data_IF_989832565750
#
_entry.id   IF_989832565750
#
_cell.length_a   1.000
_cell.length_b   1.000
_cell.length_c   1.000
_cell.angle_alpha   90.00
_cell.angle_beta   90.00
_cell.angle_gamma   90.00
#
_symmetry.space_group_name_H-M   'P 1'
#
loop_
_entity.id
_entity.type
_entity.pdbx_description
1 polymer ?
#
# COMPACT_ATOMS: atom_id res chain seq x y z
N UNK A 1 2.54 -18.40 0.42
CA UNK A 1 1.64 -19.89 1.16
C UNK A 1 2.68 -20.26 1.87
N UNK A 2 2.44 -20.13 3.46
CA UNK A 2 3.06 -21.08 4.25
C UNK A 2 1.83 -22.34 4.21
N UNK A 3 2.97 -23.56 4.96
CA UNK A 3 2.15 -24.42 4.84
C UNK A 3 2.34 -25.44 6.20
N UNK A 4 1.78 -25.75 7.15
CA UNK A 4 2.18 -27.09 8.11
C UNK A 4 1.54 -28.18 7.74
N UNK A 5 2.31 -29.06 6.87
CA UNK A 5 1.94 -31.25 6.60
C UNK A 5 2.14 -31.49 7.91
N UNK A 6 1.65 -32.19 8.60
CA UNK A 6 1.25 -33.34 9.27
C UNK A 6 1.94 -34.51 8.67
N UNK A 7 2.96 -35.40 9.82
CA UNK A 7 3.79 -36.26 9.09
C UNK A 7 2.87 -37.55 8.57
N UNK A 8 1.09 -37.92 8.92
CA UNK A 8 0.72 -38.38 8.42
C UNK A 8 -0.29 -38.21 7.08
N UNK A 9 0.14 -36.89 7.10
CA UNK A 9 -0.67 -36.52 5.60
C UNK A 9 0.15 -36.95 4.33
N UNK A 10 -0.50 -38.21 3.21
CA UNK A 10 0.34 -38.10 2.40
C UNK A 10 -0.20 -37.45 1.17
N UNK A 11 0.63 -36.76 0.21
CA UNK A 11 -0.11 -36.08 -0.87
C UNK A 11 0.40 -36.60 -2.07
N UNK A 12 1.04 -37.42 -2.49
CA UNK A 12 1.70 -38.14 -3.44
C UNK A 12 3.27 -37.62 -4.15
N UNK A 13 3.11 -36.32 -3.34
CA UNK A 13 4.45 -35.09 -3.83
C UNK A 13 4.02 -34.46 -4.31
N UNK A 14 5.07 -33.28 -5.15
CA UNK A 14 4.65 -32.47 -6.08
C UNK A 14 3.62 -31.28 -5.67
N UNK A 15 3.48 -31.05 -4.21
CA UNK A 15 2.61 -29.86 -3.37
C UNK A 15 3.16 -28.71 -3.71
N UNK A 16 4.36 -28.20 -4.25
CA UNK A 16 4.86 -26.96 -4.17
C UNK A 16 4.71 -26.33 -5.89
N UNK A 17 4.22 -27.52 -6.99
CA UNK A 17 3.85 -27.61 -8.02
C UNK A 17 2.27 -27.67 -7.98
N UNK A 18 1.98 -28.42 -7.03
CA UNK A 18 0.27 -28.23 -7.24
C UNK A 18 -0.49 -27.00 -6.76
N UNK A 19 0.40 -26.44 -5.36
CA UNK A 19 -0.13 -24.80 -5.13
C UNK A 19 0.35 -23.87 -5.88
N UNK A 20 1.55 -23.87 -6.79
CA UNK A 20 1.82 -22.76 -8.24
C UNK A 20 0.50 -22.63 -9.31
N UNK A 21 0.67 -23.99 -9.43
CA UNK A 21 -0.79 -24.40 -10.41
C UNK A 21 -1.99 -23.56 -9.81
N UNK A 22 -2.76 -23.51 -8.52
CA UNK A 22 -3.43 -23.28 -7.92
C UNK A 22 -3.65 -21.40 -7.95
N UNK A 23 -2.26 -21.01 -7.36
CA UNK A 23 -2.23 -19.77 -7.56
C UNK A 23 -2.24 -18.97 -8.91
N UNK A 24 -1.46 -19.85 -10.19
CA UNK A 24 -1.96 -19.71 -11.51
C UNK A 24 -3.65 -19.61 -11.67
N UNK A 25 -4.13 -20.28 -11.27
CA UNK A 25 -5.42 -20.53 -11.62
C UNK A 25 -6.48 -19.54 -11.21
N UNK A 26 -6.18 -19.55 -9.83
CA UNK A 26 -6.77 -18.12 -9.18
C UNK A 26 -6.74 -16.67 -9.81
N UNK A 27 -5.56 -16.63 -10.17
CA UNK A 27 -5.34 -15.32 -10.76
C UNK A 27 -5.84 -14.77 -12.37
N UNK A 28 -5.90 -16.12 -12.88
CA UNK A 28 -6.17 -16.25 -14.02
C UNK A 28 -7.89 -15.71 -14.43
N UNK A 29 -8.53 -16.85 -13.42
CA UNK A 29 -10.33 -17.23 -13.07
C UNK A 29 -10.49 -16.11 -12.75
N UNK A 30 -10.29 -15.53 -11.60
CA UNK A 30 -10.58 -14.90 -10.58
C UNK A 30 -10.22 -13.38 -11.32
N UNK A 31 -9.60 -13.34 -12.30
CA UNK A 31 -9.04 -11.71 -12.54
C UNK A 31 -8.50 -11.17 -11.35
N UNK A 32 -7.92 -11.68 -9.95
CA UNK A 32 -6.87 -11.19 -9.36
C UNK A 32 -5.79 -9.94 -10.25
N UNK A 33 -5.30 -8.78 -9.31
CA UNK A 33 -4.87 -7.85 -9.71
C UNK A 33 -3.55 -8.41 -10.06
N UNK A 34 -2.64 -8.75 -10.95
CA UNK A 34 -1.16 -9.01 -10.93
C UNK A 34 -0.25 -7.85 -11.30
N UNK A 35 0.82 -7.78 -10.11
CA UNK A 35 1.68 -6.88 -10.77
C UNK A 35 3.07 -7.03 -10.45
N UNK A 36 3.52 -9.03 -10.72
CA UNK A 36 4.47 -9.68 -10.77
C UNK A 36 5.37 -9.34 -12.25
N UNK A 37 6.73 -8.44 -12.13
CA UNK A 37 7.44 -8.49 -13.13
C UNK A 37 8.38 -9.55 -12.89
N UNK A 38 9.15 -10.04 -14.00
CA UNK A 38 10.04 -10.76 -14.44
C UNK A 38 11.08 -10.21 -15.21
N UNK A 39 12.88 -10.34 -14.64
CA UNK A 39 13.58 -9.29 -15.40
C UNK A 39 14.06 -10.45 -16.18
N UNK A 40 13.82 -9.81 -17.76
CA UNK A 40 14.40 -10.48 -19.07
C UNK A 40 16.44 -10.10 -18.84
N UNK A 41 16.80 -8.91 -18.39
CA UNK A 41 17.90 -8.35 -19.01
C UNK A 41 18.49 -7.36 -17.22
N UNK A 42 19.63 -6.97 -17.62
CA UNK A 42 19.41 -6.06 -16.04
C UNK A 42 18.44 -4.77 -16.31
N UNK A 43 18.01 -4.08 -16.88
CA UNK A 43 17.25 -3.31 -17.14
C UNK A 43 15.55 -3.88 -18.02
N UNK A 44 15.93 -4.67 -18.15
CA UNK A 44 14.50 -4.91 -19.34
C UNK A 44 13.54 -5.65 -18.21
N UNK A 45 12.20 -5.69 -18.09
CA UNK A 45 11.13 -6.60 -17.44
C UNK A 45 9.97 -6.63 -18.30
N UNK A 46 9.13 -7.68 -17.85
CA UNK A 46 8.20 -7.87 -18.65
C UNK A 46 7.17 -8.28 -17.31
N UNK A 47 5.85 -8.09 -17.46
CA UNK A 47 5.08 -8.21 -16.61
C UNK A 47 4.26 -10.41 -16.69
N UNK A 48 4.39 -10.91 -16.06
CA UNK A 48 4.16 -12.28 -15.62
C UNK A 48 2.64 -12.25 -15.93
N UNK A 49 1.18 -11.33 -15.78
CA UNK A 49 0.16 -11.62 -16.00
C UNK A 49 -0.42 -12.66 -15.31
N UNK A 50 0.90 -13.15 -14.25
CA UNK A 50 -0.11 -14.62 -13.43
C UNK A 50 0.17 -14.02 -11.96
N UNK A 51 1.25 -12.97 -11.41
CA UNK A 51 1.84 -13.08 -10.49
C UNK A 51 2.71 -14.42 -9.81
N UNK A 52 2.86 -15.14 -10.69
CA UNK A 52 4.54 -15.99 -10.32
C UNK A 52 5.32 -15.50 -10.61
N UNK A 53 6.56 -16.27 -10.05
CA UNK A 53 6.32 -16.42 -8.67
C UNK A 53 5.86 -16.35 -7.83
N UNK A 54 5.36 -17.55 -6.76
CA UNK A 54 4.77 -17.57 -5.40
C UNK A 54 5.67 -17.75 -4.61
N UNK A 55 6.05 -17.21 -3.09
CA UNK A 55 6.52 -17.52 -2.11
C UNK A 55 6.09 -18.74 -1.52
N UNK A 56 6.09 -19.98 -1.61
CA UNK A 56 5.60 -21.24 -0.74
C UNK A 56 6.74 -21.55 -0.37
N UNK A 57 6.04 -21.64 1.49
CA UNK A 57 7.20 -22.16 2.50
C UNK A 57 6.44 -23.86 3.10
N UNK A 58 7.32 -24.57 3.33
CA UNK A 58 6.52 -25.88 3.59
C UNK A 58 6.88 -26.35 5.20
N UNK A 59 6.43 -26.41 5.98
CA UNK A 59 6.57 -26.89 7.19
C UNK A 59 6.15 -28.55 7.52
N UNK A 60 7.14 -29.35 8.11
CA UNK A 60 7.05 -30.73 8.71
C UNK A 60 6.04 -30.61 10.18
N UNK A 61 5.40 -31.16 10.50
CA UNK A 61 4.73 -31.05 11.97
C UNK A 61 3.71 -32.14 12.18
N UNK A 62 3.84 -32.99 13.38
CA UNK A 62 3.08 -33.65 13.98
C UNK A 62 1.80 -33.97 13.61
N UNK A 63 0.52 -34.71 13.44
CA UNK A 63 -0.08 -34.41 13.07
C UNK A 63 -1.09 -35.12 11.35
N UNK A 64 -2.21 -34.95 11.38
CA UNK A 64 -2.98 -35.98 10.14
C UNK A 64 -3.92 -34.74 9.42
N UNK A 65 -3.53 -33.11 9.78
CA UNK A 65 -3.98 -32.29 8.98
C UNK A 65 -3.22 -31.83 7.83
N UNK A 66 -3.62 -30.79 6.89
CA UNK A 66 -2.78 -30.19 6.02
C UNK A 66 -2.97 -28.96 6.79
N UNK A 67 -2.64 -27.58 6.90
CA UNK A 67 -2.95 -26.31 7.05
C UNK A 67 -2.03 -25.40 6.42
N UNK A 68 -3.38 -24.22 5.66
CA UNK A 68 -2.39 -23.24 4.80
C UNK A 68 -2.61 -21.91 5.67
N UNK A 69 -1.77 -21.10 5.70
CA UNK A 69 -1.91 -19.76 5.58
C UNK A 69 -1.65 -18.65 4.39
N UNK A 70 -2.62 -18.64 4.17
CA UNK A 70 -2.51 -18.20 2.29
C UNK A 70 -2.39 -16.33 2.35
N UNK A 71 -0.84 -15.45 1.86
CA UNK A 71 -0.95 -13.67 1.79
C UNK A 71 -1.09 -13.57 0.88
N UNK A 72 -2.44 -12.56 0.36
CA UNK A 72 -2.01 -11.50 -1.10
C UNK A 72 -1.81 -10.36 -0.12
N UNK A 73 -0.48 -10.06 -0.40
CA UNK A 73 -0.15 -8.84 -0.50
C UNK A 73 0.69 -8.01 -1.62
N UNK A 74 0.53 -6.86 -2.06
CA UNK A 74 1.09 -6.41 -2.87
C UNK A 74 2.21 -5.63 -2.55
N UNK A 75 2.87 -5.27 -3.80
CA UNK A 75 4.81 -4.62 -3.44
C UNK A 75 4.11 -3.51 -2.23
N UNK A 76 3.41 -2.53 -2.87
CA UNK A 76 3.39 -1.21 -1.92
C UNK A 76 3.18 -1.43 -0.52
N UNK A 77 1.99 -2.66 -0.38
CA UNK A 77 1.25 -3.16 0.91
C UNK A 77 2.38 -4.44 1.56
N UNK A 78 3.71 -4.89 0.94
CA UNK A 78 4.50 -5.77 1.43
C UNK A 78 5.04 -4.75 2.47
N UNK A 79 5.69 -5.98 3.08
CA UNK A 79 6.67 -5.62 4.89
C UNK A 79 7.91 -5.24 4.29
N UNK A 80 7.94 -3.93 4.55
CA UNK A 80 9.35 -3.46 4.88
C UNK A 80 9.78 -3.84 5.89
N UNK A 81 10.67 -5.21 6.01
CA UNK A 81 11.47 -5.40 7.58
C UNK A 81 12.97 -5.51 7.04
N UNK A 82 13.66 -4.64 8.11
CA UNK A 82 14.97 -4.33 8.61
C UNK A 82 15.50 -5.67 9.76
N UNK A 83 16.59 -5.61 9.73
CA UNK A 83 17.37 -6.95 10.52
C UNK A 83 18.33 -5.66 11.27
N UNK A 84 18.31 -5.91 12.23
CA UNK A 84 19.42 -5.05 13.05
C UNK A 84 20.39 -5.78 13.98
N UNK A 85 21.90 -5.97 13.79
CA UNK A 85 22.17 -6.79 14.58
C UNK A 85 23.04 -5.88 15.82
N UNK A 86 22.13 -5.97 16.84
CA UNK A 86 22.72 -5.69 18.30
C UNK A 86 23.35 -6.79 19.48
N UNK A 87 23.73 -5.99 20.26
CA UNK A 87 24.25 -6.91 21.69
C UNK A 87 23.39 -6.86 22.70
N UNK A 88 23.47 -7.80 23.99
CA UNK A 88 22.65 -7.70 24.70
C UNK A 88 22.34 -6.34 25.84
N UNK A 89 23.31 -5.24 25.70
CA UNK A 89 23.27 -4.21 26.32
C UNK A 89 22.32 -3.58 25.94
N UNK A 90 21.19 -3.68 24.37
CA UNK A 90 19.93 -3.29 24.49
C UNK A 90 19.11 -3.44 25.16
N UNK A 91 19.26 -4.73 25.82
CA UNK A 91 18.17 -5.37 26.92
C UNK A 91 17.93 -4.56 27.82
N UNK A 92 17.87 -3.41 27.89
CA UNK A 92 17.12 -2.94 29.09
C UNK A 92 15.89 -1.56 28.72
N UNK A 93 15.22 -1.68 29.65
CA UNK A 93 13.88 -1.46 29.23
C UNK A 93 13.40 -0.17 28.40
N UNK A 94 14.20 0.97 28.87
CA UNK A 94 14.44 2.58 28.63
C UNK A 94 14.85 2.49 27.05
N UNK A 95 16.55 1.51 27.36
CA UNK A 95 17.29 1.18 25.82
C UNK A 95 16.63 0.50 24.29
N UNK A 96 15.84 -0.54 24.77
CA UNK A 96 14.95 -1.41 23.76
C UNK A 96 14.02 -0.16 23.33
N UNK A 97 13.28 0.14 24.07
CA UNK A 97 11.82 1.59 23.69
C UNK A 97 12.32 2.24 22.91
N UNK A 98 13.69 3.08 23.18
CA UNK A 98 13.82 4.26 23.22
C UNK A 98 14.59 3.75 21.00
N UNK A 99 15.41 2.75 21.24
CA UNK A 99 15.96 2.13 19.67
C UNK A 99 14.62 2.01 19.00
N UNK A 100 14.07 1.07 19.34
CA UNK A 100 12.79 0.97 18.52
C UNK A 100 11.47 1.93 17.55
N UNK A 101 11.56 3.19 19.02
CA UNK A 101 10.99 4.65 18.43
C UNK A 101 11.89 5.26 17.87
N UNK A 102 13.34 5.29 17.95
CA UNK A 102 14.11 5.62 16.25
C UNK A 102 14.26 5.42 15.21
N UNK A 103 13.77 3.86 15.47
CA UNK A 103 13.71 3.25 14.40
C UNK A 103 12.56 3.18 13.50
N UNK A 104 11.58 3.17 14.39
CA UNK A 104 10.01 3.81 13.46
C UNK A 104 10.18 5.04 13.07
N UNK A 105 10.74 6.22 13.89
CA UNK A 105 11.03 7.02 12.90
C UNK A 105 11.93 7.32 11.63
N UNK A 106 12.56 6.50 11.51
CA UNK A 106 13.83 6.63 10.69
C UNK A 106 12.26 5.45 9.16
N UNK A 107 11.91 4.89 9.37
CA UNK A 107 10.98 3.81 8.91
C UNK A 107 9.94 4.79 8.07
N UNK A 108 9.55 5.66 8.86
CA UNK A 108 8.48 6.51 8.50
C UNK A 108 8.76 7.74 7.93
N UNK A 109 9.90 8.35 8.25
CA UNK A 109 10.49 9.25 7.17
C UNK A 109 11.18 8.83 6.13
N UNK A 110 11.70 7.62 6.02
CA UNK A 110 12.30 6.77 4.74
C UNK A 110 10.86 6.42 3.89
N UNK A 111 9.83 6.31 4.20
CA UNK A 111 8.50 5.95 2.97
C UNK A 111 7.91 7.59 2.62
N UNK A 112 8.33 8.88 3.38
CA UNK A 112 8.03 10.11 3.01
C UNK A 112 9.24 10.35 2.25
N UNK A 113 10.41 10.44 2.13
CA UNK A 113 11.10 10.22 0.77
C UNK A 113 12.53 9.84 -0.17
N UNK A 114 11.87 8.51 0.14
CA UNK A 114 11.21 8.18 -0.98
C UNK A 114 9.97 7.92 -1.74
N UNK A 115 10.34 8.14 -3.19
CA UNK A 115 8.75 8.84 -3.45
C UNK A 115 7.60 7.56 -3.39
N UNK A 116 6.93 8.21 -2.37
CA UNK A 116 5.68 8.08 -1.38
C UNK A 116 5.05 6.49 -1.82
N UNK A 117 5.19 5.62 -0.51
CA UNK A 117 3.86 4.79 -0.78
C UNK A 117 3.19 5.18 0.08
N UNK A 118 1.72 5.21 0.02
CA UNK A 118 0.73 5.63 0.39
C UNK A 118 0.60 4.79 1.54
N UNK A 119 0.12 5.71 3.08
CA UNK A 119 -0.21 4.75 4.19
C UNK A 119 -1.33 4.40 4.44
N UNK A 120 -1.42 3.23 4.40
CA UNK A 120 -2.50 2.48 4.84
C UNK A 120 -2.50 2.64 6.76
N UNK A 121 -3.21 2.89 7.40
CA UNK A 121 -2.63 2.82 8.80
C UNK A 121 -1.59 1.57 8.57
N UNK A 122 -0.30 1.18 9.83
CA UNK A 122 0.46 0.21 9.54
C UNK A 122 0.57 -0.17 10.73
N UNK A 123 0.48 -1.78 10.54
CA UNK A 123 0.58 -2.60 11.65
C UNK A 123 2.08 -2.64 11.73
N UNK A 124 2.77 -2.24 12.93
CA UNK A 124 4.23 -2.07 13.13
C UNK A 124 4.52 -3.75 13.67
N UNK A 125 4.86 -4.60 13.03
CA UNK A 125 5.27 -5.58 13.67
C UNK A 125 7.12 -5.85 14.20
N UNK A 126 7.31 -6.21 15.33
CA UNK A 126 8.50 -6.18 15.91
C UNK A 126 8.76 -7.63 16.00
N UNK A 127 10.02 -8.39 16.25
CA UNK A 127 10.59 -9.08 16.35
C UNK A 127 11.93 -9.18 17.33
N UNK A 128 11.90 -9.82 18.55
CA UNK A 128 13.80 -9.54 19.09
C UNK A 128 13.42 -10.95 19.55
N UNK A 129 14.75 -11.65 18.94
CA UNK A 129 15.44 -13.21 19.27
C UNK A 129 16.01 -13.67 18.00
N UNK A 130 16.42 -14.45 17.96
CA UNK A 130 16.91 -15.71 17.07
C UNK A 130 16.76 -17.46 17.24
N UNK A 131 15.99 -18.38 16.89
CA UNK A 131 16.05 -19.73 17.30
C UNK A 131 17.36 -20.19 16.35
N UNK A 132 18.09 -20.90 17.14
CA UNK A 132 19.33 -21.71 16.29
C UNK A 132 18.68 -22.48 15.33
N UNK A 133 17.31 -23.43 15.54
CA UNK A 133 16.53 -24.61 15.13
C UNK A 133 16.20 -24.41 13.49
N UNK A 134 16.19 -22.38 13.56
CA UNK A 134 15.46 -22.36 12.29
C UNK A 134 16.07 -21.51 10.86
N UNK A 135 17.28 -21.61 10.74
CA UNK A 135 18.67 -21.60 10.11
C UNK A 135 18.94 -19.87 10.77
N UNK A 136 19.23 -18.60 9.81
CA UNK A 136 19.89 -17.60 9.84
C UNK A 136 19.14 -16.75 11.32
N UNK A 137 19.56 -15.60 11.80
CA UNK A 137 18.72 -14.42 12.56
C UNK A 137 18.03 -13.87 11.48
N UNK A 138 18.86 -13.81 10.04
CA UNK A 138 17.74 -13.20 8.89
C UNK A 138 17.07 -13.62 9.05
N UNK A 139 17.09 -15.05 8.61
CA UNK A 139 15.57 -15.55 8.03
C UNK A 139 14.65 -15.92 9.35
N UNK A 140 15.24 -16.50 10.34
CA UNK A 140 14.08 -16.48 11.71
C UNK A 140 13.41 -15.24 11.88
N UNK A 141 14.10 -14.09 11.70
CA UNK A 141 13.35 -12.54 11.90
C UNK A 141 12.07 -12.39 10.76
N UNK A 142 12.84 -12.36 9.55
CA UNK A 142 11.96 -11.97 8.27
C UNK A 142 10.87 -13.08 8.14
N UNK A 143 11.44 -14.40 8.91
CA UNK A 143 9.51 -15.28 8.71
C UNK A 143 8.98 -14.64 10.37
N UNK A 144 9.18 -14.25 10.93
CA UNK A 144 8.85 -13.70 12.60
C UNK A 144 7.91 -12.94 12.03
N UNK A 145 8.62 -11.67 11.84
CA UNK A 145 7.76 -10.42 11.04
C UNK A 145 6.69 -10.98 10.19
N UNK A 146 6.70 -11.61 8.87
CA UNK A 146 5.86 -12.44 8.06
C UNK A 146 4.39 -12.58 8.97
N UNK A 147 4.87 -13.68 9.68
CA UNK A 147 3.60 -14.32 10.58
C UNK A 147 3.33 -13.32 12.14
N UNK A 148 3.83 -12.48 12.06
CA UNK A 148 3.20 -11.73 13.12
C UNK A 148 2.36 -10.85 12.13
N UNK A 149 2.92 -10.33 11.01
CA UNK A 149 1.86 -9.41 10.21
C UNK A 149 0.62 -10.08 9.69
N UNK A 150 0.39 -11.10 9.83
CA UNK A 150 -0.35 -12.05 9.28
C UNK A 150 -1.38 -12.66 10.63
N UNK A 151 -1.15 -12.04 11.77
CA UNK A 151 -1.68 -12.43 13.18
C UNK A 151 -1.93 -13.61 13.37
N UNK A 152 -0.44 -14.58 13.21
CA UNK A 152 -0.44 -15.58 13.08
C UNK A 152 -0.09 -16.30 14.82
N UNK A 153 0.88 -15.05 15.16
CA UNK A 153 1.45 -15.35 16.68
C UNK A 153 0.33 -14.12 17.91
N UNK A 154 -1.02 -14.20 17.34
CA UNK A 154 -2.13 -13.54 18.42
C UNK A 154 -2.24 -14.42 19.58
N UNK A 155 -2.06 -15.47 19.10
CA UNK A 155 -2.44 -16.71 20.22
C UNK A 155 -1.44 -17.50 21.24
N UNK A 156 -0.24 -16.52 20.62
CA UNK A 156 1.02 -16.59 21.65
C UNK A 156 0.74 -16.70 23.25
N UNK A 157 1.33 -16.95 24.05
CA UNK A 157 1.22 -16.30 25.46
C UNK A 157 1.90 -14.92 26.21
N UNK A 158 2.00 -14.91 26.93
CA UNK A 158 2.08 -13.40 27.22
C UNK A 158 3.47 -13.41 28.31
N UNK A 159 4.18 -13.97 28.87
CA UNK A 159 5.07 -14.52 29.79
C UNK A 159 6.07 -15.83 28.62
N UNK A 160 7.36 -15.68 28.78
CA UNK A 160 8.33 -17.13 28.40
C UNK A 160 8.57 -17.98 29.55
N UNK A 161 9.27 -18.79 29.43
CA UNK A 161 9.74 -19.92 30.36
C UNK A 161 11.36 -19.98 30.08
N UNK A 162 11.91 -21.44 31.24
CA UNK A 162 13.27 -21.25 31.28
C UNK A 162 13.11 -22.38 29.98
N UNK A 163 12.46 -23.14 29.17
CA UNK A 163 12.78 -23.63 28.48
C UNK A 163 12.27 -23.42 26.96
N UNK A 164 12.58 -21.77 26.73
CA UNK A 164 12.70 -20.87 25.87
C UNK A 164 11.07 -20.78 25.03
N UNK A 165 10.03 -20.70 25.78
CA UNK A 165 9.05 -20.50 24.69
C UNK A 165 9.10 -18.79 24.26
N UNK A 166 8.23 -18.69 22.96
CA UNK A 166 7.85 -17.89 22.38
C UNK A 166 6.87 -16.94 22.95
N UNK A 167 7.01 -15.68 23.08
CA UNK A 167 5.68 -15.10 23.83
C UNK A 167 5.55 -13.55 22.98
N UNK A 168 4.76 -13.22 23.62
CA UNK A 168 3.85 -11.56 23.21
C UNK A 168 4.57 -10.67 24.00
N UNK A 169 5.40 -9.66 23.92
CA UNK A 169 5.35 -8.55 25.38
C UNK A 169 4.52 -7.34 25.22
N UNK A 170 3.10 -7.63 25.59
CA UNK A 170 2.30 -7.43 25.05
C UNK A 170 2.24 -5.36 26.24
N UNK A 171 3.23 -5.18 27.38
CA UNK A 171 3.35 -4.31 28.18
C UNK A 171 4.03 -3.43 26.69
N UNK A 172 5.28 -3.63 26.24
CA UNK A 172 6.06 -3.14 25.27
C UNK A 172 5.15 -2.79 24.18
N UNK A 173 4.08 -3.65 23.86
CA UNK A 173 3.24 -3.56 22.38
C UNK A 173 2.44 -2.34 22.52
N UNK A 174 2.31 -1.94 24.09
CA UNK A 174 1.46 -0.62 24.51
C UNK A 174 1.81 0.87 24.35
N UNK A 175 3.19 0.39 25.22
CA UNK A 175 4.24 1.53 25.45
C UNK A 175 4.54 1.77 23.77
N UNK A 176 4.81 0.81 23.10
CA UNK A 176 5.15 1.84 21.73
C UNK A 176 3.93 1.73 20.66
N UNK A 177 2.79 1.68 20.83
CA UNK A 177 1.82 1.92 20.24
C UNK A 177 1.24 3.24 20.74
N UNK A 178 1.53 3.90 22.12
CA UNK A 178 1.56 5.12 22.33
C UNK A 178 2.48 6.12 21.96
N UNK A 179 3.74 6.23 22.22
CA UNK A 179 4.84 6.63 21.78
C UNK A 179 4.48 6.94 19.38
N UNK A 180 4.06 5.36 19.01
CA UNK A 180 3.30 6.10 17.75
C UNK A 180 2.32 6.90 17.21
N UNK A 181 2.02 7.30 18.71
CA UNK A 181 0.81 8.26 18.56
C UNK A 181 1.63 9.21 18.76
N UNK A 182 2.26 9.64 19.88
CA UNK A 182 3.46 11.07 19.45
C UNK A 182 4.00 11.41 18.34
N UNK A 183 4.57 10.27 17.58
CA UNK A 183 5.97 10.92 16.51
C UNK A 183 4.72 11.75 15.14
N UNK A 184 3.56 11.98 15.18
CA UNK A 184 3.19 12.81 14.41
C UNK A 184 3.39 12.55 13.29
N UNK A 185 3.78 11.65 12.74
CA UNK A 185 4.29 11.18 11.55
C UNK A 185 2.94 10.81 10.84
N UNK A 186 1.86 10.08 11.18
CA UNK A 186 0.12 10.36 10.96
C UNK A 186 0.75 8.73 9.85
N UNK A 187 -0.66 8.47 9.47
CA UNK A 187 -0.98 7.76 8.50
C UNK A 187 -0.94 7.41 7.36
N UNK A 188 -1.58 7.37 6.06
CA UNK A 188 -1.89 7.57 5.02
C UNK A 188 -2.15 8.90 4.66
N UNK A 189 -3.30 9.24 5.47
CA UNK A 189 -3.50 11.03 5.57
C UNK A 189 -3.27 12.04 6.21
N UNK A 190 -1.53 11.65 6.88
CA UNK A 190 -0.94 12.93 8.13
C UNK A 190 -1.58 12.40 9.53
N UNK A 191 -1.98 12.53 10.42
CA UNK A 191 -2.81 12.44 11.68
C UNK A 191 -1.99 11.76 12.61
N UNK A 192 -2.47 11.67 13.54
CA UNK A 192 -2.52 11.29 14.84
C UNK A 192 -1.79 9.94 15.28
N UNK A 193 -2.35 8.77 14.27
CA UNK A 193 -2.10 7.51 14.06
C UNK A 193 -1.04 7.09 13.27
N UNK A 194 -0.33 6.37 13.79
CA UNK A 194 1.21 5.82 12.76
C UNK A 194 0.99 4.40 12.07
N UNK A 195 0.20 4.00 13.76
CA UNK A 195 0.10 2.60 14.11
C UNK A 195 -1.15 1.86 14.59
N UNK A 196 -2.04 1.20 13.82
CA UNK A 196 -3.39 0.90 14.68
C UNK A 196 -2.58 -0.21 15.36
N UNK A 197 -1.96 -1.40 15.11
CA UNK A 197 -1.31 -2.45 15.90
C UNK A 197 0.20 -2.80 16.08
N UNK A 198 0.21 -3.17 16.84
CA UNK A 198 1.94 -3.33 17.04
C UNK A 198 2.11 -4.85 17.96
N UNK A 199 3.36 -5.24 17.18
CA UNK A 199 3.34 -6.93 18.16
C UNK A 199 4.66 -7.41 18.04
N UNK A 200 4.66 -7.02 19.31
CA UNK A 200 6.11 -7.45 19.78
C UNK A 200 6.37 -8.72 20.33
N UNK A 201 7.17 -9.91 19.55
CA UNK A 201 7.35 -11.27 19.26
C UNK A 201 8.82 -11.42 20.08
N UNK A 202 9.08 -12.21 21.51
CA UNK A 202 10.57 -12.38 21.72
C UNK A 202 10.36 -13.71 21.59
N UNK A 203 12.13 -14.00 21.15
CA UNK A 203 11.99 -15.35 20.27
C UNK A 203 13.49 -15.79 21.28
N UNK A 204 13.51 -16.90 21.94
CA UNK A 204 15.52 -17.12 22.38
C UNK A 204 16.05 -16.50 21.71
N UNK A 205 17.61 -16.83 22.19
CA UNK A 205 18.32 -15.79 21.54
C UNK A 205 19.84 -16.12 21.86
N UNK A 206 21.07 -16.06 21.05
CA UNK A 206 22.07 -16.36 21.63
C UNK A 206 22.80 -15.51 22.50
N UNK A 207 23.31 -15.58 23.91
CA UNK A 207 23.83 -15.26 24.51
C UNK A 207 24.64 -13.61 24.52
N UNK A 208 25.24 -13.38 23.50
CA UNK A 208 25.62 -12.24 23.23
C UNK A 208 25.65 -11.22 22.11
N UNK A 209 24.65 -11.57 21.50
CA UNK A 209 23.92 -11.25 20.77
C UNK A 209 22.47 -10.70 20.79
N UNK A 210 21.99 -9.54 19.91
CA UNK A 210 20.13 -9.33 20.21
C UNK A 210 20.03 -9.09 19.46
N UNK A 211 20.03 -9.65 17.96
CA UNK A 211 19.01 -9.70 16.35
C UNK A 211 17.85 -8.83 16.85
N UNK A 212 17.33 -7.51 16.36
CA UNK A 212 16.01 -6.89 16.39
C UNK A 212 15.71 -6.96 14.69
N UNK A 213 14.41 -7.61 14.81
CA UNK A 213 14.10 -7.56 13.23
C UNK A 213 12.84 -6.82 13.41
N UNK A 214 12.64 -5.59 12.60
CA UNK A 214 11.52 -4.56 12.10
C UNK A 214 10.57 -4.58 11.14
N UNK A 215 9.61 -4.92 11.03
CA UNK A 215 8.67 -4.61 9.81
C UNK A 215 7.74 -3.93 9.93
N UNK A 216 6.97 -3.06 9.15
CA UNK A 216 5.88 -2.57 8.62
C UNK A 216 4.98 -2.71 7.78
N UNK A 217 3.79 -3.42 7.60
CA UNK A 217 2.93 -3.77 6.69
C UNK A 217 1.29 -2.57 6.97
N UNK A 218 1.03 -2.78 5.23
CA UNK A 218 -0.72 -2.57 5.56
C UNK A 218 -1.02 -3.20 6.49
N UNK A 219 -2.05 -2.13 7.04
CA UNK A 219 -3.34 -2.85 8.02
C UNK A 219 -4.38 -3.36 6.52
N UNK A 220 -4.21 -3.58 5.62
CA UNK A 220 -4.88 -4.43 4.67
C UNK A 220 -5.20 -6.07 5.33
N UNK A 221 -5.67 -6.59 5.62
CA UNK A 221 -5.83 -7.79 6.21
C UNK A 221 -6.20 -8.73 5.04
N UNK A 222 -5.16 -9.29 3.91
CA UNK A 222 -5.19 -10.09 2.94
C UNK A 222 -4.63 -11.84 3.05
N UNK A 223 -4.99 -12.18 4.24
CA UNK A 223 -4.52 -13.39 4.61
C UNK A 223 -5.81 -14.32 5.05
N UNK A 224 -5.74 -15.38 5.12
CA UNK A 224 -6.63 -16.51 4.85
C UNK A 224 -6.36 -17.99 5.88
N UNK A 225 -6.81 -18.38 7.12
CA UNK A 225 -6.25 -19.46 7.33
C UNK A 225 -7.29 -20.82 6.43
N UNK A 226 -7.00 -21.85 6.03
CA UNK A 226 -7.60 -22.79 5.36
C UNK A 226 -6.86 -23.95 6.26
N UNK A 227 -7.64 -25.50 6.06
CA UNK A 227 -6.87 -26.49 6.55
C UNK A 227 -7.53 -27.37 5.86
N UNK A 228 -6.90 -28.71 5.45
CA UNK A 228 -7.62 -30.32 4.54
C UNK A 228 -7.30 -31.20 5.86
N UNK A 229 -8.07 -31.88 6.20
CA UNK A 229 -8.25 -33.31 6.87
C UNK A 229 -8.99 -34.14 6.15
N UNK A 230 -9.12 -35.75 6.85
CA UNK A 230 -10.16 -36.71 6.35
C UNK A 230 -11.66 -36.51 6.49
N UNK A 231 -12.03 -35.09 6.88
CA UNK A 231 -13.25 -34.71 6.79
C UNK A 231 -13.62 -34.45 5.37
N UNK A 232 -12.51 -33.39 5.39
CA UNK A 232 -12.94 -32.25 4.58
C UNK A 232 -12.14 -30.91 4.75
N UNK A 233 -12.55 -30.08 3.58
CA UNK A 233 -11.71 -28.89 3.19
C UNK A 233 -12.54 -27.50 4.38
N UNK A 234 -11.81 -26.96 5.44
CA UNK A 234 -11.96 -25.92 6.28
C UNK A 234 -11.54 -24.48 5.51
N UNK A 235 -12.06 -23.70 5.77
CA UNK A 235 -11.27 -22.24 5.56
C UNK A 235 -11.92 -21.41 6.43
N UNK A 236 -11.50 -20.42 7.16
CA UNK A 236 -11.45 -19.88 8.52
C UNK A 236 -12.75 -18.98 8.11
N UNK A 237 -13.31 -18.66 9.04
CA UNK A 237 -14.91 -17.59 9.27
C UNK A 237 -14.43 -16.40 8.60
N UNK A 238 -14.83 -15.86 7.33
CA UNK A 238 -14.95 -14.17 6.93
C UNK A 238 -16.17 -12.94 7.49
N UNK A 239 -15.57 -12.20 8.06
CA UNK A 239 -16.83 -10.96 8.38
C UNK A 239 -17.27 -10.35 6.63
N UNK A 240 -18.64 -10.86 6.69
CA UNK A 240 -19.40 -10.18 5.92
C UNK A 240 -20.10 -8.98 5.33
N UNK A 241 -20.17 -8.54 6.84
CA UNK A 241 -20.87 -7.33 7.20
C UNK A 241 -19.66 -6.30 8.02
N UNK A 242 -18.74 -6.20 7.97
CA UNK A 242 -17.90 -4.86 8.31
C UNK A 242 -18.47 -3.79 8.84
N UNK A 243 -19.46 -3.59 8.17
CA UNK A 243 -20.14 -2.28 8.59
C UNK A 243 -21.25 -2.30 9.84
N UNK A 244 -21.19 -3.26 10.45
CA UNK A 244 -21.77 -3.24 11.39
C UNK A 244 -20.73 -2.80 12.67
N UNK A 245 -19.48 -3.13 12.38
CA UNK A 245 -18.88 -2.15 13.39
C UNK A 245 -18.58 -0.75 13.10
N UNK A 246 -19.08 0.23 12.22
CA UNK A 246 -19.04 1.74 12.33
C UNK A 246 -19.89 2.00 13.13
N UNK A 247 -19.58 2.59 14.15
CA UNK A 247 -20.01 3.60 15.19
C UNK A 247 -21.26 4.75 14.67
N UNK A 248 -22.23 4.37 15.51
CA UNK A 248 -23.34 5.08 14.67
C UNK A 248 -23.79 6.63 14.26
N UNK A 249 -22.50 7.54 15.01
CA UNK A 249 -22.36 8.43 14.85
C UNK A 249 -21.80 9.17 13.32
N UNK A 250 -20.45 8.02 13.21
CA UNK A 250 -19.80 8.06 11.84
C UNK A 250 -20.89 7.62 10.54
N UNK A 251 -22.13 6.80 10.95
CA UNK A 251 -23.05 6.19 9.54
C UNK A 251 -23.32 7.72 9.33
N UNK A 252 -23.85 8.73 10.33
CA UNK A 252 -24.31 10.02 9.75
C UNK A 252 -23.66 10.38 9.46
N UNK A 253 -22.61 10.81 10.09
CA UNK A 253 -21.77 12.17 9.47
C UNK A 253 -21.02 12.78 8.44
N UNK A 254 -21.83 11.45 7.31
CA UNK A 254 -21.16 11.48 5.70
C UNK A 254 -22.34 12.56 4.64
N UNK A 255 -23.44 12.64 4.83
CA UNK A 255 -24.14 13.42 4.19
C UNK A 255 -24.34 14.94 3.67
N UNK A 256 -23.03 15.55 3.97
CA UNK A 256 -22.54 16.40 3.17
C UNK A 256 -22.79 16.57 1.30
N UNK A 257 -23.48 17.69 0.53
CA UNK A 257 -23.62 17.32 -0.56
C UNK A 257 -22.08 17.63 -1.51
N UNK A 258 -21.66 16.71 -2.04
CA UNK A 258 -20.38 16.39 -3.21
C UNK A 258 -20.73 17.53 -4.38
N UNK A 259 -19.47 18.43 -4.23
CA UNK A 259 -19.24 19.46 -5.80
C UNK A 259 -19.15 18.82 -6.78
N UNK A 260 -20.26 18.95 -7.50
CA UNK A 260 -20.15 18.31 -9.09
C UNK A 260 -19.42 18.92 -9.57
N UNK A 261 -18.51 18.09 -10.30
CA UNK A 261 -17.27 18.53 -11.65
C UNK A 261 -17.46 17.83 -12.71
N UNK A 262 -17.87 18.64 -13.83
CA UNK A 262 -18.03 17.53 -15.33
C UNK A 262 -16.35 18.05 -15.69
N UNK A 263 -15.85 16.80 -15.85
CA UNK A 263 -14.36 16.73 -16.36
C UNK A 263 -14.13 16.92 -17.69
N UNK A 264 -15.74 17.10 -18.48
CA UNK A 264 -15.42 16.83 -20.23
C UNK A 264 -15.58 18.52 -20.59
N UNK A 265 -15.51 19.72 -19.78
CA UNK A 265 -15.14 21.09 -20.08
C UNK A 265 -13.50 21.31 -20.25
N UNK A 266 -13.10 22.42 -20.71
CA UNK A 266 -11.66 22.67 -20.87
C UNK A 266 -10.85 22.57 -19.64
N UNK A 267 -9.78 22.40 -19.44
CA UNK A 267 -9.17 21.89 -18.42
C UNK A 267 -9.11 23.61 -17.53
N UNK A 268 -8.43 24.42 -18.40
CA UNK A 268 -8.82 25.68 -17.47
C UNK A 268 -10.41 26.19 -16.89
N UNK A 269 -11.29 25.91 -17.12
CA UNK A 269 -12.78 26.20 -16.71
C UNK A 269 -13.09 24.89 -15.11
N UNK A 270 -12.07 24.14 -15.36
CA UNK A 270 -12.16 22.94 -14.43
C UNK A 270 -11.35 23.84 -13.34
N UNK A 271 -9.78 23.51 -13.59
CA UNK A 271 -9.30 24.62 -12.51
C UNK A 271 -9.82 26.09 -11.85
N UNK A 272 -10.28 26.62 -12.58
CA UNK A 272 -11.27 28.01 -12.10
C UNK A 272 -12.38 27.48 -11.01
N UNK A 273 -13.09 26.37 -11.62
CA UNK A 273 -13.93 26.30 -10.44
C UNK A 273 -13.45 25.10 -9.23
N UNK A 274 -12.22 24.47 -9.64
CA UNK A 274 -11.55 23.74 -7.90
C UNK A 274 -11.12 24.89 -7.37
N UNK A 275 -10.73 26.07 -7.63
CA UNK A 275 -10.18 27.01 -6.99
C UNK A 275 -10.96 27.64 -5.90
N UNK A 276 -12.00 27.62 -6.32
CA UNK A 276 -13.79 28.56 -5.51
C UNK A 276 -13.61 27.59 -4.31
N UNK A 277 -12.59 26.37 -4.00
CA UNK A 277 -13.35 25.61 -3.11
C UNK A 277 -12.30 25.20 -2.33
N UNK A 278 -12.19 25.31 -0.84
CA UNK A 278 -11.19 25.08 0.09
C UNK A 278 -10.80 23.01 0.35
N UNK A 279 -9.38 23.15 0.49
CA UNK A 279 -8.99 21.89 0.71
C UNK A 279 -9.93 20.93 1.53
N UNK A 280 -10.05 19.55 1.93
CA UNK A 280 -11.01 18.62 2.58
C UNK A 280 -12.64 18.78 1.59
N UNK A 281 -12.30 19.28 0.23
CA UNK A 281 -14.35 19.55 -0.15
C UNK A 281 -14.41 17.98 -0.63
N UNK A 282 -15.64 17.88 -0.77
CA UNK A 282 -16.06 16.91 -1.34
C UNK A 282 -16.46 16.93 -2.93
N UNK A 283 -15.68 16.12 -3.63
CA UNK A 283 -16.44 16.22 -5.11
C UNK A 283 -17.00 14.80 -5.81
N UNK A 284 -17.34 15.09 -6.85
CA UNK A 284 -18.50 14.06 -7.55
C UNK A 284 -17.82 14.46 -8.91
N UNK A 285 -16.95 13.96 -9.65
CA UNK A 285 -16.54 13.83 -10.84
C UNK A 285 -17.15 12.89 -11.85
N UNK A 286 -17.40 13.87 -12.83
CA UNK A 286 -18.15 13.08 -13.84
C UNK A 286 -17.43 13.35 -15.72
N UNK A 287 -16.93 12.36 -16.71
CA UNK A 287 -16.40 12.88 -17.55
C UNK A 287 -14.84 11.70 -17.53
N UNK A 288 -13.68 12.29 -18.14
CA UNK A 288 -12.70 11.35 -18.76
C UNK A 288 -12.11 12.25 -18.00
N UNK A 289 -11.32 10.49 -17.40
CA UNK A 289 -9.70 10.66 -16.80
C UNK A 289 -8.97 9.93 -17.35
N UNK A 290 -7.39 10.34 -17.35
CA UNK A 290 -6.18 9.11 -17.96
C UNK A 290 -5.86 8.09 -17.02
N UNK A 291 -5.05 6.93 -17.19
CA UNK A 291 -4.93 6.34 -15.50
C UNK A 291 -3.29 6.28 -16.18
N UNK A 292 -2.76 6.54 -15.10
CA UNK A 292 -1.06 5.91 -15.09
C UNK A 292 -0.48 5.90 -14.33
N UNK A 293 0.40 5.53 -14.07
CA UNK A 293 1.10 5.50 -12.58
C UNK A 293 2.35 5.09 -12.86
N UNK A 294 3.50 4.91 -11.87
CA UNK A 294 5.25 4.97 -12.05
C UNK A 294 5.64 4.55 -13.56
N UNK A 295 5.61 3.95 -14.12
CA UNK A 295 5.97 3.23 -15.66
C UNK A 295 5.57 4.36 -16.57
N UNK A 296 3.98 4.87 -16.29
CA UNK A 296 3.92 5.81 -17.71
C UNK A 296 4.04 7.38 -17.39
N UNK A 297 4.72 7.64 -15.56
CA UNK A 297 5.07 8.96 -15.75
C UNK A 297 6.95 9.20 -16.18
N UNK A 298 7.22 7.54 -15.81
CA UNK A 298 8.78 7.37 -16.38
C UNK A 298 9.08 7.77 -18.13
N UNK A 299 7.62 7.24 -18.34
CA UNK A 299 7.69 7.18 -20.11
C UNK A 299 7.24 8.80 -20.38
N UNK A 300 6.26 9.24 -19.90
CA UNK A 300 5.98 10.91 -20.26
C UNK A 300 7.55 11.93 -19.78
N UNK A 301 8.16 11.34 -19.14
CA UNK A 301 9.15 12.05 -18.70
C UNK A 301 10.50 12.08 -19.83
N UNK A 302 10.42 10.64 -20.14
CA UNK A 302 11.56 10.37 -21.31
C UNK A 302 10.77 11.25 -22.46
N UNK A 303 10.06 11.56 -22.60
CA UNK A 303 9.36 12.19 -23.67
C UNK A 303 9.82 13.89 -23.73
N UNK A 304 9.75 14.48 -22.44
CA UNK A 304 10.18 15.47 -22.34
C UNK A 304 11.65 16.18 -22.50
N UNK A 305 12.28 14.77 -21.72
CA UNK A 305 13.73 14.73 -21.80
C UNK A 305 14.38 14.56 -23.35
N UNK A 306 13.82 13.76 -23.75
CA UNK A 306 14.46 13.71 -25.25
C UNK A 306 14.16 14.83 -25.94
N UNK A 307 12.88 15.73 -25.87
CA UNK A 307 12.83 16.98 -26.41
C UNK A 307 14.12 17.80 -25.52
N UNK A 308 14.42 17.92 -24.20
CA UNK A 308 15.35 18.70 -23.87
C UNK A 308 16.99 18.48 -24.65
N UNK A 309 17.10 17.11 -25.23
CA UNK A 309 18.32 16.84 -26.27
C UNK A 309 18.31 16.92 -27.41
N UNK A 310 16.79 17.28 -28.19
CA UNK A 310 15.86 17.20 -29.34
C UNK A 310 15.99 18.71 -29.88
N UNK A 311 16.21 19.69 -28.60
CA UNK A 311 15.57 21.12 -28.97
C UNK A 311 16.61 21.97 -29.71
N UNK A 312 17.43 20.84 -30.70
CA UNK A 312 17.52 21.63 -31.93
C UNK A 312 16.75 21.10 -33.19
N UNK A 313 15.90 20.08 -33.44
CA UNK A 313 14.82 19.93 -34.48
C UNK A 313 14.20 19.25 -33.93
N UNK A 314 12.78 19.35 -34.48
CA UNK A 314 11.63 19.01 -34.14
C UNK A 314 10.74 18.58 -33.19
N UNK A 315 9.76 19.51 -32.30
CA UNK A 315 9.17 19.40 -30.81
C UNK A 315 8.51 18.34 -30.79
N UNK A 316 8.32 17.42 -30.27
CA UNK A 316 7.09 16.43 -29.70
C UNK A 316 6.77 16.99 -28.12
N UNK A 317 5.24 18.03 -28.38
CA UNK A 317 4.92 18.10 -27.20
C UNK A 317 4.26 16.74 -25.94
N UNK A 318 3.89 16.94 -24.87
CA UNK A 318 3.37 16.19 -24.29
C UNK A 318 1.73 15.85 -25.02
N UNK A 319 1.46 14.49 -25.10
CA UNK A 319 0.47 13.80 -25.60
C UNK A 319 -0.82 14.72 -24.78
N UNK A 320 -1.26 15.34 -26.34
CA UNK A 320 -2.68 16.44 -25.65
C UNK A 320 -3.49 16.02 -24.84
N UNK A 321 -4.05 14.46 -24.53
CA UNK A 321 -4.54 13.54 -23.71
C UNK A 321 -4.05 13.91 -22.32
N UNK A 322 -2.99 14.17 -21.63
CA UNK A 322 -2.25 14.36 -20.78
C UNK A 322 -2.23 16.39 -20.26
N UNK A 323 -2.25 17.10 -21.46
CA UNK A 323 -2.96 18.76 -20.82
C UNK A 323 -4.51 18.45 -20.32
N UNK A 324 -5.44 17.53 -21.50
CA UNK A 324 -6.98 17.77 -21.48
C UNK A 324 -7.46 17.53 -20.32
N UNK A 325 -7.13 16.00 -19.92
CA UNK A 325 -7.38 15.56 -18.79
C UNK A 325 -7.08 15.56 -17.40
N UNK A 326 -7.39 15.29 -16.08
CA UNK A 326 -6.78 14.77 -14.97
C UNK A 326 -6.12 12.98 -15.45
N UNK A 327 -5.13 13.13 -14.41
CA UNK A 327 -4.41 11.80 -14.09
C UNK A 327 -4.51 11.17 -12.62
N UNK A 328 -5.22 10.10 -13.20
CA UNK A 328 -5.50 9.32 -11.62
C UNK A 328 -4.18 8.28 -11.71
N UNK A 329 -3.33 8.67 -10.57
CA UNK A 329 -2.44 7.19 -10.45
C UNK A 329 -3.70 6.10 -10.29
N UNK A 330 -3.57 4.95 -10.90
CA UNK A 330 -3.71 3.54 -10.36
C UNK A 330 -3.29 2.58 -11.71
N UNK A 331 -4.17 1.14 -11.63
CA UNK A 331 -3.38 0.44 -13.05
C UNK A 331 -4.83 -0.59 -12.37
N UNK A 332 -5.52 -0.63 -13.53
CA UNK A 332 -7.24 -1.87 -13.81
C UNK A 332 -6.00 -3.49 -13.14
N UNK A 333 -7.07 -3.82 -13.01
CA UNK A 333 -6.77 -5.62 -12.86
C UNK A 333 -7.94 -5.55 -13.96
N UNK A 334 -7.50 -7.59 -14.64
CA UNK A 334 -8.26 -7.51 -15.85
C UNK A 334 -9.96 -7.61 -15.92
N UNK A 335 -10.47 -6.81 -16.63
CA UNK A 335 -11.90 -6.73 -17.04
C UNK A 335 -12.44 -8.25 -17.07
N UNK A 336 -13.04 -8.66 -16.07
CA UNK A 336 -14.15 -9.51 -15.85
C UNK A 336 -15.22 -9.83 -16.98
N UNK A 337 -15.74 -10.74 -17.29
CA UNK A 337 -17.02 -10.66 -18.62
C UNK A 337 -18.37 -10.01 -17.88
N UNK A 338 -18.76 -9.14 -18.91
CA UNK A 338 -19.88 -8.35 -18.85
C UNK A 338 -19.38 -6.71 -17.75
N UNK A 339 -18.05 -6.71 -17.12
CA UNK A 339 -18.34 -5.32 -16.38
C UNK A 339 -17.22 -4.34 -17.51
N UNK A 340 -17.68 -2.68 -17.64
CA UNK A 340 -16.54 -2.08 -17.57
C UNK A 340 -15.33 -2.08 -17.42
N UNK A 341 -14.88 -2.06 -16.47
CA UNK A 341 -13.61 -2.34 -16.01
C UNK A 341 -12.99 -3.20 -14.76
N UNK A 342 -12.07 -3.98 -14.46
CA UNK A 342 -11.41 -4.36 -13.18
C UNK A 342 -11.58 -3.41 -12.02
N UNK A 343 -11.34 -4.33 -11.08
CA UNK A 343 -10.97 -3.23 -9.79
C UNK A 343 -10.06 -2.51 -10.27
N UNK A 344 -10.51 -1.43 -9.65
CA UNK A 344 -9.51 0.12 -10.30
C UNK A 344 -9.25 1.34 -9.08
N UNK A 345 -8.43 1.09 -7.99
CA UNK A 345 -8.20 1.77 -6.96
C UNK A 345 -7.31 2.84 -7.34
N UNK A 346 -6.80 3.76 -6.81
CA UNK A 346 -5.40 4.38 -6.24
C UNK A 346 -3.97 4.04 -5.93
N UNK A 347 -3.44 4.71 -6.32
CA UNK A 347 -1.81 4.01 -6.64
C UNK A 347 -1.25 5.52 -5.01
N UNK A 348 -0.18 4.75 -4.73
CA UNK A 348 0.85 6.14 -4.14
C UNK A 348 1.13 7.43 -4.93
N UNK A 349 0.28 7.89 -4.56
CA UNK A 349 0.91 9.44 -5.13
C UNK A 349 2.03 10.09 -5.27
N UNK A 350 3.01 10.34 -3.78
CA UNK A 350 4.15 10.78 -3.80
C UNK A 350 5.27 9.74 -4.46
N UNK A 351 5.37 8.32 -4.95
CA UNK A 351 5.90 8.18 -5.89
C UNK A 351 5.83 8.99 -7.19
N UNK A 352 5.41 9.29 -7.53
CA UNK A 352 4.66 10.66 -8.58
C UNK A 352 5.85 11.69 -8.59
N UNK A 353 6.22 12.24 -7.16
CA UNK A 353 6.72 13.72 -6.96
C UNK A 353 7.42 14.06 -7.53
N UNK A 354 8.36 13.61 -8.15
CA UNK A 354 9.57 14.24 -8.85
C UNK A 354 9.07 14.37 -10.11
N UNK A 355 7.56 14.15 -10.58
CA UNK A 355 7.64 13.88 -11.99
C UNK A 355 6.74 15.59 -12.01
N UNK A 356 6.65 15.90 -11.01
CA UNK A 356 4.86 16.58 -10.86
C UNK A 356 5.24 18.14 -11.48
N UNK A 357 6.37 18.93 -10.90
CA UNK A 357 6.45 20.29 -11.19
C UNK A 357 6.85 20.27 -12.94
N UNK A 358 7.59 18.95 -13.43
CA UNK A 358 8.21 18.93 -14.84
C UNK A 358 6.60 18.65 -15.57
N UNK A 359 5.56 17.82 -14.97
CA UNK A 359 4.60 18.00 -16.04
C UNK A 359 3.58 18.92 -15.79
N UNK A 360 3.03 19.84 -14.82
CA UNK A 360 2.80 21.04 -14.82
C UNK A 360 3.13 22.17 -15.49
N UNK A 361 5.09 22.41 -15.87
CA UNK A 361 5.10 23.55 -16.05
C UNK A 361 5.36 22.95 -17.90
N UNK A 362 4.87 22.05 -18.37
CA UNK A 362 4.34 21.76 -19.17
C UNK A 362 2.64 21.68 -20.11
N UNK A 363 2.37 21.77 -19.28
CA UNK A 363 0.63 22.00 -18.75
C UNK A 363 -0.14 20.96 -18.66
N UNK A 364 0.51 19.46 -18.60
CA UNK A 364 -0.31 18.26 -18.01
C UNK A 364 0.28 17.91 -16.67
N UNK A 365 -0.94 16.68 -16.29
CA UNK A 365 -0.82 16.84 -14.83
C UNK A 365 -1.67 17.74 -13.47
N UNK A 366 -2.21 18.79 -14.22
CA UNK A 366 -2.80 19.82 -14.08
C UNK A 366 -3.76 19.17 -12.75
N UNK A 367 -3.93 18.32 -12.20
CA UNK A 367 -5.00 17.94 -11.56
C UNK A 367 -5.12 15.88 -11.34
N UNK A 368 -4.80 15.70 -10.35
CA UNK A 368 -3.90 14.69 -10.09
C UNK A 368 -5.09 14.35 -8.93
N UNK A 369 -5.60 12.67 -9.51
CA UNK A 369 -6.09 11.80 -8.58
C UNK A 369 -5.41 10.24 -7.73
N UNK A 370 -5.25 10.35 -6.84
CA UNK A 370 -4.44 9.37 -6.05
C UNK A 370 -5.24 8.72 -4.24
N UNK A 371 -3.66 8.25 -3.95
CA UNK A 371 -4.26 8.41 -2.00
C UNK A 371 -2.87 8.41 -1.61
N UNK A 372 -2.65 8.82 -0.32
CA UNK A 372 -1.37 9.19 0.35
C UNK A 372 -1.25 10.85 0.60
N UNK A 373 -0.24 11.99 1.28
CA UNK A 373 0.24 12.73 1.30
C UNK A 373 1.16 12.90 0.22
N UNK A 374 1.73 14.20 -0.11
CA UNK A 374 2.91 14.32 -1.04
C UNK A 374 3.75 15.06 -0.20
N UNK A 375 4.76 15.28 -0.82
CA UNK A 375 6.28 15.98 -0.66
C UNK A 375 5.85 17.19 -0.56
N UNK A 376 6.15 18.48 0.09
CA UNK A 376 6.36 19.80 -0.44
C UNK A 376 6.40 20.19 -1.38
N UNK A 377 7.20 19.60 -2.08
CA UNK A 377 7.60 19.83 -3.28
C UNK A 377 6.18 19.95 -4.26
N UNK A 378 4.87 19.07 -4.24
CA UNK A 378 3.98 19.23 -5.08
C UNK A 378 3.36 19.94 -4.44
N UNK A 379 2.93 20.22 -3.10
CA UNK A 379 2.41 21.96 -2.79
C UNK A 379 2.83 22.66 -3.40
N UNK A 380 4.13 23.28 -3.69
CA UNK A 380 4.82 24.49 -4.40
C UNK A 380 4.63 24.32 -5.25
N UNK A 381 4.49 22.99 -6.72
CA UNK A 381 4.77 22.72 -7.82
C UNK A 381 2.89 23.30 -7.80
N UNK A 382 1.82 22.78 -7.20
CA UNK A 382 0.58 23.34 -7.16
C UNK A 382 0.16 24.77 -7.34
N UNK A 383 1.22 25.33 -6.10
CA UNK A 383 0.72 26.57 -6.12
C UNK A 383 1.84 27.34 -7.55
N UNK A 384 2.71 27.05 -8.09
CA UNK A 384 3.60 27.62 -8.54
C UNK A 384 2.77 27.88 -10.11
N UNK A 385 1.94 27.05 -10.45
CA UNK A 385 1.33 25.94 -11.79
C UNK A 385 -0.28 25.75 -11.66
N UNK A 386 -0.78 26.25 -10.58
CA UNK A 386 -2.54 26.36 -10.29
C UNK A 386 -2.73 24.88 -10.58
N UNK A 387 -1.97 24.17 -9.99
CA UNK A 387 -2.75 22.56 -10.41
C UNK A 387 -3.25 21.82 -9.16
N UNK A 388 -3.88 20.77 -9.00
CA UNK A 388 -4.63 20.36 -7.93
C UNK A 388 -3.92 18.98 -7.53
N UNK A 389 -4.23 18.58 -6.19
CA UNK A 389 -3.69 17.29 -5.90
C UNK A 389 -5.36 16.56 -5.12
N UNK A 390 -5.93 15.92 -5.97
CA UNK A 390 -7.11 15.30 -5.55
C UNK A 390 -7.27 13.93 -4.73
N UNK A 391 -7.18 13.91 -3.25
CA UNK A 391 -7.53 12.14 -2.72
C UNK A 391 -8.95 11.37 -3.59
N UNK A 392 -8.67 10.29 -3.59
CA UNK A 392 -9.26 9.14 -3.94
C UNK A 392 -9.37 7.83 -2.61
N UNK A 393 -10.39 7.56 -2.48
CA UNK A 393 -10.09 6.31 -1.27
C UNK A 393 -9.93 5.09 -2.14
N UNK A 394 -8.89 4.15 -0.88
CA UNK A 394 -8.14 2.82 -1.80
C UNK A 394 -9.24 1.78 -1.86
N UNK A 395 -9.69 2.21 -0.84
CA UNK A 395 -10.15 0.57 -0.34
C UNK A 395 -11.75 0.16 -1.03
N UNK A 396 -12.81 0.74 -1.59
CA UNK A 396 -13.45 0.76 -2.53
C UNK A 396 -13.18 0.52 -4.19
N UNK A 397 -12.27 -0.19 -4.56
CA UNK A 397 -11.32 -0.15 -5.42
C UNK A 397 -12.53 -0.92 -6.46
N UNK A 398 -12.84 -2.24 -5.95
CA UNK A 398 -14.11 -3.06 -6.97
C UNK A 398 -15.27 -2.14 -6.92
N UNK A 399 -15.92 -1.68 -5.89
CA UNK A 399 -17.03 -1.29 -6.17
C UNK A 399 -16.86 0.55 -6.52
N UNK A 400 -16.00 1.20 -6.96
CA UNK A 400 -15.61 2.03 -7.87
C UNK A 400 -15.59 1.94 -9.12
N UNK A 401 -14.96 0.43 -9.44
CA UNK A 401 -15.00 -0.19 -10.78
C UNK A 401 -16.29 -0.56 -11.19
N UNK A 402 -17.18 -1.11 -10.68
CA UNK A 402 -18.64 -1.05 -10.77
C UNK A 402 -19.63 -0.15 -10.80
N UNK A 403 -19.88 0.85 -10.11
CA UNK A 403 -20.60 2.00 -9.97
C UNK A 403 -20.20 3.41 -10.73
N UNK A 404 -18.84 3.36 -10.65
CA UNK A 404 -18.78 4.68 -11.03
C UNK A 404 -17.77 4.82 -13.01
N UNK A 405 -17.07 4.16 -12.79
CA UNK A 405 -16.26 3.41 -14.30
C UNK A 405 -17.73 3.03 -15.15
N UNK A 406 -17.38 3.62 -16.29
CA UNK A 406 -17.99 3.03 -17.19
C UNK A 406 -17.79 2.81 -18.85
N UNK A 407 -15.98 3.17 -19.01
CA UNK A 407 -15.83 2.35 -19.98
C UNK A 407 -14.46 2.57 -19.78
N UNK A 408 -13.42 1.64 -19.82
CA UNK A 408 -11.94 1.64 -19.92
C UNK A 408 -11.08 1.39 -21.53
N UNK A 409 -10.09 2.21 -21.99
CA UNK A 409 -9.36 1.85 -23.02
C UNK A 409 -8.15 1.76 -22.62
N UNK A 410 -7.48 1.24 -23.35
CA UNK A 410 -5.40 1.19 -23.39
C UNK A 410 -4.95 2.35 -24.20
N UNK A 411 -4.68 3.08 -23.82
CA UNK A 411 -4.70 4.76 -25.20
C UNK A 411 -3.10 4.79 -25.84
N UNK A 412 -1.61 4.15 -24.49
CA UNK A 412 -0.33 4.11 -25.03
C UNK A 412 0.08 3.12 -24.31
N UNK A 413 1.18 1.92 -24.46
CA UNK A 413 1.88 1.54 -23.82
C UNK A 413 1.23 0.04 -23.90
N UNK A 414 0.76 -0.72 -24.81
CA UNK A 414 -0.25 -1.62 -23.96
C UNK A 414 0.70 -2.85 -23.06
N UNK A 415 1.75 -3.08 -23.92
CA UNK A 415 3.02 -4.04 -23.55
C UNK A 415 3.37 -3.97 -22.15
N UNK A 416 3.13 -2.86 -20.99
CA UNK A 416 3.24 -2.72 -19.48
C UNK A 416 1.40 -3.20 -18.92
N UNK A 417 0.80 -3.32 -19.70
CA UNK A 417 -0.42 -4.21 -19.13
C UNK A 417 -1.19 -3.20 -17.98
N UNK A 418 -0.84 -3.72 -16.95
CA UNK A 418 -1.71 -2.55 -15.72
C UNK A 418 -1.02 -1.12 -15.54
N UNK A 419 0.28 -0.98 -16.04
CA UNK A 419 1.65 0.01 -15.88
C UNK A 419 0.93 1.13 -17.47
N UNK A 420 0.49 0.61 -18.49
CA UNK A 420 -0.18 1.07 -19.58
C UNK A 420 -0.74 2.29 -19.54
N UNK A 421 -0.99 3.31 -20.28
CA UNK A 421 -1.46 4.41 -20.04
C UNK A 421 -3.30 4.26 -20.57
N UNK A 422 -3.96 4.15 -20.03
CA UNK A 422 -5.28 3.74 -19.62
C UNK A 422 -6.36 5.07 -19.91
N UNK A 423 -7.42 5.25 -20.10
CA UNK A 423 -8.49 6.26 -20.21
C UNK A 423 -9.66 5.87 -20.17
N UNK A 424 -10.10 6.30 -18.88
CA UNK A 424 -11.42 6.01 -18.38
C UNK A 424 -12.60 7.12 -18.31
N UNK A 425 -14.36 6.87 -18.89
CA UNK A 425 -14.84 7.21 -18.24
C UNK A 425 -15.79 6.95 -17.53
N UNK A 426 -15.72 8.02 -16.07
CA UNK A 426 -16.62 8.01 -15.52
C UNK A 426 -17.31 8.88 -15.11
N UNK A 427 -18.70 8.10 -13.96
CA UNK A 427 -19.93 9.04 -13.16
C UNK A 427 -20.20 9.22 -11.81
N UNK A 428 -19.97 10.08 -11.29
CA UNK A 428 -20.20 10.51 -10.03
C UNK A 428 -18.71 9.71 -9.11
N UNK A 429 -17.58 9.97 -9.88
CA UNK A 429 -16.78 9.70 -8.66
C UNK A 429 -16.12 10.39 -8.24
N UNK A 430 -16.00 9.62 -6.58
CA UNK A 430 -15.91 10.33 -5.23
C UNK A 430 -14.40 10.39 -5.19
N UNK A 431 -14.09 11.98 -5.22
CA UNK A 431 -12.77 12.20 -4.36
C UNK A 431 -12.84 13.78 -3.74
N UNK A 432 -11.66 13.86 -2.97
CA UNK A 432 -11.65 15.53 -2.40
C UNK A 432 -10.37 16.17 -2.62
N UNK A 433 -10.18 17.52 -2.53
CA UNK A 433 -9.18 18.65 -2.53
C UNK A 433 -8.43 18.17 -1.32
N UNK A 434 -6.95 18.22 -1.82
CA UNK A 434 -6.11 17.96 -0.92
C UNK A 434 -4.83 18.77 -1.18
N UNK A 435 -4.78 18.95 -2.14
CA UNK A 435 -3.71 20.18 -2.22
C UNK A 435 -4.33 21.07 -3.33
N UNK A 436 -4.37 22.61 -2.82
CA UNK A 436 -4.86 23.76 -3.72
C UNK A 436 -3.83 24.36 -5.01
N UNK A 437 -4.14 24.98 -5.79
CA UNK A 437 -3.77 25.96 -6.25
C UNK A 437 -2.95 27.44 -5.29
N UNK A 438 -3.67 27.14 -4.19
CA UNK A 438 -3.21 28.41 -3.72
C UNK A 438 -2.11 27.96 -2.54
N UNK A 439 -1.49 26.79 -2.67
CA UNK A 439 -0.62 26.37 -1.74
C UNK A 439 -0.93 25.40 -0.52
N UNK A 440 -2.96 25.41 -0.04
CA UNK A 440 -2.90 25.41 1.18
C UNK A 440 -2.82 23.31 0.77
N UNK A 441 -2.06 22.59 1.82
CA UNK A 441 -2.56 21.32 1.77
C UNK A 441 -3.04 20.77 3.56
N UNK A 442 -3.68 19.92 3.07
CA UNK A 442 -4.77 19.25 4.06
C UNK A 442 -3.85 18.85 5.13
N UNK A 443 -3.20 17.85 4.52
CA UNK A 443 -2.32 16.82 5.59
C UNK A 443 -1.56 18.25 6.70
N UNK A 444 -0.80 19.49 6.43
CA UNK A 444 -0.12 20.07 6.72
C UNK A 444 -1.22 21.07 7.94
N UNK A 445 -2.34 21.23 7.19
CA UNK A 445 -2.93 22.00 8.58
C UNK A 445 -3.52 21.04 9.33
N UNK A 446 -3.96 19.57 9.79
CA UNK A 446 -3.69 18.84 10.71
C UNK A 446 -2.51 18.77 11.11
N UNK A 447 -1.27 18.32 11.10
CA UNK A 447 -0.28 18.39 11.72
C UNK A 447 0.58 20.02 12.61
N UNK A 448 -0.27 21.50 11.87
CA UNK A 448 0.09 22.55 12.43
C UNK A 448 -1.05 22.70 13.57
N UNK A 449 -2.28 22.33 13.84
CA UNK A 449 -2.98 22.11 14.79
C UNK A 449 -2.74 21.18 15.75
N UNK A 450 -2.81 20.34 15.35
CA UNK A 450 -1.93 19.28 16.42
C UNK A 450 -0.69 20.41 17.24
N UNK A 451 0.61 20.57 16.83
CA UNK A 451 1.32 21.37 17.27
C UNK A 451 0.39 22.75 17.91
N UNK A 452 -0.35 23.51 17.55
CA UNK A 452 -0.70 24.40 18.21
C UNK A 452 -1.78 24.18 19.48
N UNK A 453 -1.84 22.84 19.43
CA UNK A 453 -2.96 22.27 21.20
C UNK A 453 -1.51 21.50 22.00
N UNK A 454 -0.46 21.20 21.50
CA UNK A 454 0.94 20.54 22.31
C UNK A 454 1.59 22.04 23.07
N UNK A 455 1.22 23.54 23.15
CA UNK A 455 2.07 24.27 23.81
C UNK A 455 1.15 25.14 24.51
N UNK A 456 0.02 24.47 24.74
CA UNK A 456 -1.28 24.83 26.05
C UNK A 456 -1.19 23.61 27.00
#
# INVERSE_FOLDING_TARGET
VDRKKGQRVWTGGGDEEALSKGVYNTYIEDNLRYSQNAPLDMYKEVNTGTNLPAQIDLYAVDGDEYKFLCVAKGGGSANKTYLYQETKALLTPGKLKNFLVEKMRTLGTRYCSLPAVPYRVCDWRYVCGNQPENGTSAETNLKTVKLASAHYYDELPTEGNEHGQAFRDIQLEQELLEEAQKLGLGAQFGGKYFAHDIRVIRLPRHGASCPVGMGVSCSADRNIKAKINREGIWIEKLEHNPGQYIPEELRQAGEGEAVKVDLNRPMKEILAQLSQYPVSTRLSLTGTIIVGRDIAHAKLKELIDAKLKELIDAGKELPQYIKDHPIYYAGPAKTPAGYPSGSLGPTTAGRMDSYVDLLQSHGGSMIMLAKGNRSQQVTDACHKHGGFYLGSIGGPAAVLAQQSIKHLECVAYPELGMEAIWKIEVEDFPAFILVDDKGNDFFQQIVNKQCANCTK
#
